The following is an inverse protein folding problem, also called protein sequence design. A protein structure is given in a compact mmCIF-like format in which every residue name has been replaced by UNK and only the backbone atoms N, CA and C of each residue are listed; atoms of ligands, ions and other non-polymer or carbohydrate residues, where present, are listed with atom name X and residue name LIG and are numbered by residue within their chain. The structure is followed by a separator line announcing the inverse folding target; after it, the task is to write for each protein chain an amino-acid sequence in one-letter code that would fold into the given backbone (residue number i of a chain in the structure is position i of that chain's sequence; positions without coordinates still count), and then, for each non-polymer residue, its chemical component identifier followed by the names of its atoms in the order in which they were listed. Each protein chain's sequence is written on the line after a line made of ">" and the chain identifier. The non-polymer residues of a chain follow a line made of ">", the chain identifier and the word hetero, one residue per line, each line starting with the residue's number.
data_IF_005998100257
#
_entry.id   IF_005998100257
#
_cell.length_a   1.000
_cell.length_b   1.000
_cell.length_c   1.000
_cell.angle_alpha   90.00
_cell.angle_beta   90.00
_cell.angle_gamma   90.00
#
_symmetry.space_group_name_H-M   'P 1'
#
loop_
_entity.id
_entity.type
_entity.pdbx_description
1 polymer ?
#
# COMPACT_ATOMS: atom_id res chain seq x y z
N UNK A 1 -10.70 35.31 -2.18
CA UNK A 1 -11.45 34.17 -1.28
C UNK A 1 -10.77 32.81 -2.25
N UNK A 2 -9.90 32.48 -1.71
CA UNK A 2 -9.55 30.81 -2.81
C UNK A 2 -10.28 29.90 -2.28
N UNK A 3 -11.81 29.15 -2.67
CA UNK A 3 -11.91 28.08 -2.38
C UNK A 3 -10.96 27.09 -1.94
N UNK A 4 -10.96 26.02 -0.72
CA UNK A 4 -10.39 24.85 -0.77
C UNK A 4 -10.24 24.03 -1.98
N UNK A 5 -10.83 23.97 -2.91
CA UNK A 5 -11.08 23.55 -4.42
C UNK A 5 -10.32 23.61 -5.55
N UNK A 6 -9.63 24.97 -5.45
CA UNK A 6 -8.39 25.32 -6.07
C UNK A 6 -7.18 24.91 -5.60
N UNK A 7 -7.39 24.18 -4.96
CA UNK A 7 -5.67 23.66 -4.90
C UNK A 7 -5.88 22.11 -5.10
N UNK A 8 -6.63 21.30 -5.56
CA UNK A 8 -7.06 19.78 -6.30
C UNK A 8 -6.88 20.22 -8.01
N UNK A 9 -5.94 20.38 -8.28
CA UNK A 9 -5.92 20.54 -9.84
C UNK A 9 -6.06 18.87 -10.01
N UNK A 10 -6.84 18.66 -11.05
CA UNK A 10 -6.81 17.08 -11.19
C UNK A 10 -5.65 16.26 -11.68
N UNK A 11 -4.66 15.95 -11.11
CA UNK A 11 -3.11 15.48 -11.58
C UNK A 11 -3.75 14.32 -12.67
N UNK A 12 -2.76 14.84 -13.86
CA UNK A 12 -2.73 14.20 -14.84
C UNK A 12 -2.02 12.78 -14.44
N UNK A 13 -3.08 11.82 -15.90
CA UNK A 13 -2.62 10.10 -15.52
C UNK A 13 -1.02 9.82 -15.52
N UNK A 14 -0.03 10.82 -16.06
CA UNK A 14 1.48 10.58 -15.45
C UNK A 14 1.91 10.97 -14.10
N UNK A 15 1.21 11.48 -13.19
CA UNK A 15 1.96 12.08 -11.79
C UNK A 15 2.32 11.31 -10.91
N UNK A 16 1.22 10.12 -11.00
CA UNK A 16 0.96 8.83 -10.26
C UNK A 16 1.82 8.31 -10.49
N UNK A 17 2.63 7.04 -9.56
CA UNK A 17 3.29 5.85 -9.55
C UNK A 17 2.84 4.62 -8.42
N UNK A 18 2.27 3.61 -8.64
CA UNK A 18 1.81 3.07 -7.66
C UNK A 18 2.77 1.74 -7.96
N UNK A 19 3.36 1.64 -6.16
CA UNK A 19 4.02 0.81 -5.77
C UNK A 19 3.25 -0.10 -4.85
N UNK A 20 4.08 -1.55 -4.89
CA UNK A 20 3.67 -3.20 -4.44
C UNK A 20 4.39 -3.79 -4.36
N UNK A 21 4.66 -4.57 -2.85
CA UNK A 21 5.80 -5.83 -2.97
C UNK A 21 5.25 -6.91 -3.99
N UNK A 22 6.14 -7.46 -5.09
CA UNK A 22 5.99 -8.22 -5.92
C UNK A 22 5.92 -10.15 -5.28
N UNK A 23 4.94 -10.87 -5.56
CA UNK A 23 4.44 -12.11 -5.04
C UNK A 23 3.77 -11.90 -3.58
N UNK A 24 3.47 -10.68 -3.19
CA UNK A 24 2.55 -10.36 -2.00
C UNK A 24 0.97 -10.58 -2.14
N UNK A 25 0.71 -11.14 -1.50
CA UNK A 25 -1.29 -11.60 -1.19
C UNK A 25 -1.87 -10.46 -1.33
N UNK A 26 -1.26 -9.49 -1.63
CA UNK A 26 -2.07 -7.61 -1.96
C UNK A 26 -1.42 -7.64 -3.43
N UNK A 27 -0.83 -7.89 -4.45
CA UNK A 27 -0.38 -7.87 -5.26
C UNK A 27 -1.66 -9.23 -6.20
N UNK A 28 -1.62 -10.46 -5.41
CA UNK A 28 -2.40 -11.32 -6.04
C UNK A 28 -4.23 -11.21 -6.20
N UNK A 29 -4.27 -10.42 -4.90
CA UNK A 29 -5.57 -9.64 -4.34
C UNK A 29 -5.87 -8.58 -5.62
N UNK A 30 -5.17 -7.77 -5.92
CA UNK A 30 -5.30 -6.62 -6.60
C UNK A 30 -5.45 -6.92 -8.19
N UNK A 31 -4.38 -7.78 -8.65
CA UNK A 31 -4.77 -8.59 -9.83
C UNK A 31 -5.60 -9.54 -10.04
N UNK A 32 -6.56 -9.63 -9.32
CA UNK A 32 -7.52 -10.94 -9.52
C UNK A 32 -9.09 -9.97 -9.47
N UNK A 33 -8.61 -8.81 -9.33
CA UNK A 33 -10.02 -7.69 -9.17
C UNK A 33 -9.98 -7.37 -10.37
N UNK A 34 -12.01 -7.56 -10.96
CA UNK A 34 -12.26 -7.18 -12.01
C UNK A 34 -13.11 -5.50 -12.07
N UNK A 35 -13.21 -5.40 -10.94
CA UNK A 35 -14.53 -4.13 -11.20
C UNK A 35 -14.20 -3.12 -9.80
N UNK A 36 -14.94 -1.84 -9.28
CA UNK A 36 -14.81 -1.49 -8.52
C UNK A 36 -13.20 -0.87 -8.21
N UNK A 37 -12.92 -0.03 -6.96
CA UNK A 37 -11.91 0.45 -6.53
C UNK A 37 -10.47 -0.34 -6.46
N UNK A 38 -10.77 -1.46 -6.67
CA UNK A 38 -9.55 -3.01 -6.80
C UNK A 38 -8.82 -2.75 -8.30
N UNK A 39 -10.13 -2.98 -9.15
CA UNK A 39 -10.05 -3.23 -10.54
C UNK A 39 -9.84 -1.78 -11.24
N UNK A 40 -9.82 -0.79 -10.84
CA UNK A 40 -9.32 0.68 -11.05
C UNK A 40 -7.25 0.59 -10.55
N UNK A 41 -7.03 -0.05 -9.48
CA UNK A 41 -5.64 -0.05 -9.30
C UNK A 41 -5.05 -1.25 -10.23
N UNK A 42 -5.71 -2.15 -10.30
CA UNK A 42 -5.00 -3.01 -10.61
C UNK A 42 -5.18 -2.78 -12.55
N UNK A 43 -5.91 -2.00 -12.95
CA UNK A 43 -5.60 -1.71 -14.38
C UNK A 43 -4.34 -0.37 -14.33
N UNK A 44 -4.20 0.58 -13.66
CA UNK A 44 -3.48 1.53 -13.70
C UNK A 44 -1.74 1.01 -13.22
N UNK A 45 -1.81 0.04 -12.26
CA UNK A 45 -0.45 -1.17 -12.05
C UNK A 45 0.01 -1.65 -13.73
N UNK A 46 -1.15 -2.19 -14.27
CA UNK A 46 -0.78 -2.86 -15.65
C UNK A 46 -0.06 -1.82 -16.94
N UNK A 47 -1.08 -1.03 -16.56
CA UNK A 47 -0.27 0.81 -17.27
C UNK A 47 0.61 0.88 -17.04
N UNK A 48 1.11 1.21 -15.85
CA UNK A 48 2.77 1.54 -15.36
C UNK A 48 4.37 1.21 -16.48
N UNK A 49 4.19 2.05 -17.13
CA UNK A 49 5.73 2.14 -17.53
C UNK A 49 6.92 1.76 -16.62
N UNK A 50 6.63 2.71 -15.41
CA UNK A 50 7.82 2.58 -14.41
C UNK A 50 7.78 1.67 -13.08
N UNK A 51 7.24 0.42 -13.58
CA UNK A 51 7.21 0.00 -12.32
C UNK A 51 8.68 -0.83 -11.88
N UNK A 52 8.90 0.09 -10.83
CA UNK A 52 10.65 -0.28 -10.12
C UNK A 52 10.05 -1.12 -9.24
N UNK A 53 11.06 -2.47 -9.21
CA UNK A 53 10.71 -4.07 -8.63
C UNK A 53 10.71 -3.64 -7.74
N UNK A 54 10.12 -3.89 -6.27
CA UNK A 54 10.02 -3.51 -5.17
C UNK A 54 9.91 -4.80 -4.46
N UNK A 55 10.61 -5.03 -3.87
CA UNK A 55 10.84 -6.74 -3.42
C UNK A 55 10.25 -6.45 -2.04
N UNK A 56 11.01 -5.40 -1.47
CA UNK A 56 10.35 -5.77 -0.03
C UNK A 56 9.87 -4.02 0.30
N UNK A 57 9.24 -4.67 1.68
CA UNK A 57 8.09 -3.53 2.28
C UNK A 57 9.29 -2.10 2.34
N UNK A 58 10.52 -2.41 2.71
CA UNK A 58 11.25 -1.06 2.62
C UNK A 58 11.81 -0.81 1.85
N UNK A 59 12.37 -1.21 1.12
CA UNK A 59 12.37 -0.85 -0.59
C UNK A 59 11.02 0.33 -0.95
N UNK A 60 9.99 -0.51 -1.08
CA UNK A 60 8.58 0.66 -1.57
C UNK A 60 8.67 1.95 -0.61
N UNK A 61 8.85 1.92 0.41
CA UNK A 61 8.71 2.93 1.44
C UNK A 61 9.98 4.08 1.24
N UNK A 62 10.90 3.13 0.87
CA UNK A 62 12.41 4.07 0.22
C UNK A 62 11.80 4.84 -0.65
N UNK A 63 11.52 4.40 -1.76
CA UNK A 63 10.93 5.07 -2.92
C UNK A 63 9.59 5.60 -2.81
N UNK A 64 9.03 6.05 -1.85
CA UNK A 64 8.04 6.79 -1.51
C UNK A 64 8.86 8.20 -0.91
N UNK A 65 9.78 8.25 0.00
CA UNK A 65 10.34 8.91 0.82
C UNK A 65 11.34 9.42 -0.24
N UNK A 66 11.92 9.01 -1.64
CA UNK A 66 12.87 9.42 -2.65
C UNK A 66 11.65 10.77 -3.36
N UNK A 67 10.87 10.04 -3.82
CA UNK A 67 9.90 11.01 -4.48
C UNK A 67 9.50 12.57 -3.75
N UNK A 68 9.48 12.20 -2.25
CA UNK A 68 9.27 13.62 -2.24
C UNK A 68 7.53 14.19 -2.31
N UNK A 69 6.95 14.00 -2.73
CA UNK A 69 5.59 14.51 -3.62
C UNK A 69 6.11 15.01 -4.49
N UNK A 70 7.12 14.58 -5.37
CA UNK A 70 6.93 15.63 -6.75
C UNK A 70 6.65 14.47 -7.68
N UNK A 71 6.43 14.86 -8.70
CA UNK A 71 5.91 14.18 -10.48
C UNK A 71 7.25 13.57 -10.69
N UNK A 72 7.11 12.14 -11.24
CA UNK A 72 5.96 11.32 -10.45
C UNK A 72 6.07 10.87 -9.13
N UNK A 73 4.83 11.02 -8.59
CA UNK A 73 4.73 10.56 -7.31
C UNK A 73 4.81 9.13 -7.00
N UNK A 74 5.98 8.35 -5.69
CA UNK A 74 5.47 7.22 -5.81
C UNK A 74 4.20 6.44 -4.50
N UNK A 75 3.72 6.08 -4.73
CA UNK A 75 2.31 6.01 -3.57
C UNK A 75 2.80 4.54 -3.58
N UNK A 76 3.01 3.98 -2.19
CA UNK A 76 3.04 2.47 -1.94
C UNK A 76 1.73 1.82 -1.24
N UNK A 77 1.87 0.78 -1.71
CA UNK A 77 0.33 -0.15 -1.29
C UNK A 77 0.88 -1.21 -0.46
N UNK A 78 0.55 -1.36 0.84
CA UNK A 78 0.82 -1.97 1.64
C UNK A 78 -0.59 -2.58 2.52
N UNK A 79 -0.17 -3.40 3.67
CA UNK A 79 -0.48 -3.43 4.94
C UNK A 79 -1.33 -2.96 5.77
N UNK A 80 -2.10 -2.23 6.05
CA UNK A 80 -2.68 -1.24 7.32
C UNK A 80 -1.67 -1.29 8.58
N UNK A 81 -1.25 -2.60 8.93
CA UNK A 81 -0.75 -2.86 10.25
C UNK A 81 0.39 -1.81 10.19
N UNK A 82 1.34 -2.59 8.96
CA UNK A 82 2.56 -2.78 8.34
C UNK A 82 2.52 -0.93 8.80
N UNK A 83 2.23 -0.27 7.52
CA UNK A 83 2.04 0.62 7.17
C UNK A 83 1.59 2.04 8.69
N UNK A 84 1.26 1.66 9.35
CA UNK A 84 0.66 2.27 11.11
C UNK A 84 1.94 2.21 11.70
N UNK A 85 2.88 0.79 11.49
CA UNK A 85 4.39 0.41 12.54
C UNK A 85 4.81 1.63 12.17
N UNK A 86 5.09 1.67 10.49
CA UNK A 86 6.19 3.00 9.99
C UNK A 86 6.25 4.19 10.15
N UNK A 87 4.84 4.37 9.97
CA UNK A 87 4.21 5.68 10.17
C UNK A 87 4.87 5.81 11.59
N UNK A 88 4.57 5.05 12.96
CA UNK A 88 4.77 5.75 13.91
C UNK A 88 6.53 5.42 14.25
N UNK A 89 6.89 4.70 14.00
CA UNK A 89 8.42 4.67 13.62
C UNK A 89 9.38 6.07 13.34
N UNK A 90 8.32 6.41 12.00
CA UNK A 90 8.70 7.37 11.15
C UNK A 90 8.72 8.93 12.39
N UNK A 91 7.28 9.34 13.29
CA UNK A 91 7.18 10.29 14.25
C UNK A 91 8.49 10.02 15.36
N UNK A 92 8.61 8.66 15.49
CA UNK A 92 9.84 8.85 16.96
C UNK A 92 11.24 9.32 16.11
N UNK A 93 11.76 8.60 14.94
CA UNK A 93 13.01 9.62 14.36
C UNK A 93 13.12 10.53 14.03
N UNK A 94 11.50 11.47 13.80
CA UNK A 94 11.65 12.73 13.51
C UNK A 94 11.11 13.66 14.28
N UNK A 95 10.90 13.75 15.46
CA UNK A 95 10.77 14.52 16.47
C UNK A 95 9.35 14.97 16.90
N UNK A 96 8.34 13.95 16.51
CA UNK A 96 7.08 13.57 16.50
C UNK A 96 6.71 14.21 14.81
N UNK A 97 7.10 14.54 14.06
CA UNK A 97 6.57 14.69 12.66
C UNK A 97 6.69 13.43 11.59
N UNK A 98 5.48 12.73 11.22
CA UNK A 98 5.68 11.89 10.57
C UNK A 98 6.52 12.04 8.86
N UNK A 99 6.91 11.30 8.98
CA UNK A 99 7.45 11.18 7.12
C UNK A 99 7.18 10.74 6.38
N UNK A 100 5.48 10.04 6.66
CA UNK A 100 4.77 9.76 5.59
C UNK A 100 3.24 9.96 6.18
N UNK A 101 2.19 9.69 5.15
CA UNK A 101 0.80 10.02 5.29
C UNK A 101 0.70 8.63 5.04
N UNK A 102 -0.75 8.48 5.56
CA UNK A 102 -1.43 6.97 5.24
C UNK A 102 -2.97 7.38 4.72
N UNK A 103 -3.54 6.82 3.55
CA UNK A 103 -4.97 7.20 4.12
C UNK A 103 -5.75 6.65 4.77
N UNK A 104 -6.72 7.08 5.23
CA UNK A 104 -7.77 6.80 6.46
C UNK A 104 -8.19 5.40 5.80
N UNK A 105 -8.76 5.08 5.21
CA UNK A 105 -9.30 3.81 4.31
C UNK A 105 -8.76 3.10 3.56
N UNK A 106 -8.95 1.79 3.98
CA UNK A 106 -8.44 0.20 3.66
C UNK A 106 -9.61 0.29 2.09
N UNK A 107 -9.23 0.07 1.21
CA UNK A 107 -9.41 -0.50 0.30
C UNK A 107 -10.50 -1.79 0.01
N UNK A 108 -9.59 -2.84 1.21
CA UNK A 108 -10.16 -4.22 1.07
C UNK A 108 -9.75 -4.76 2.87
N UNK A 109 -10.27 -5.83 3.10
CA UNK A 109 -10.29 -6.66 4.70
C UNK A 109 -8.90 -7.41 4.58
N UNK A 110 -8.19 -7.61 4.91
CA UNK A 110 -7.37 -9.05 4.78
C UNK A 110 -7.47 -9.30 6.69
N UNK A 111 -7.00 -10.71 6.92
CA UNK A 111 -7.28 -11.30 8.05
C UNK A 111 -5.78 -11.94 7.92
N UNK A 112 -4.94 -11.96 8.74
CA UNK A 112 -3.62 -12.97 8.72
C UNK A 112 -4.31 -14.50 9.80
N UNK A 113 -3.71 -15.43 9.07
CA UNK A 113 -3.92 -16.87 9.64
C UNK A 113 -2.83 -17.27 9.91
N UNK A 114 -2.83 -18.50 10.77
CA UNK A 114 -1.68 -19.42 11.04
C UNK A 114 -2.10 -20.70 10.12
N UNK A 115 -0.90 -20.74 8.89
CA UNK A 115 -1.08 -21.90 8.49
C UNK A 115 -1.07 -23.03 8.98
N UNK A 116 -1.54 -24.29 8.35
CA UNK A 116 -1.25 -25.78 9.25
C UNK A 116 -1.39 -26.74 7.73
N UNK A 117 -0.15 -27.66 7.85
CA UNK A 117 -0.78 -28.81 7.17
C UNK A 117 -2.30 -29.01 7.55
N UNK A 118 -2.42 -29.33 6.42
CA UNK A 118 -3.87 -30.63 6.17
C UNK A 118 -3.50 -31.61 6.88
N UNK A 119 -4.78 -31.95 7.80
CA UNK A 119 -4.54 -33.18 8.90
C UNK A 119 -4.49 -32.96 10.08
N UNK A 120 -3.39 -31.30 10.41
CA UNK A 120 -2.40 -31.23 11.43
C UNK A 120 -3.39 -31.60 12.60
N UNK A 121 -2.90 -32.12 13.91
CA UNK A 121 -3.94 -32.53 15.01
C UNK A 121 -3.74 -31.66 16.01
N UNK A 122 -3.57 -30.39 15.65
CA UNK A 122 -3.32 -29.68 16.51
C UNK A 122 -4.26 -28.08 15.91
N UNK A 123 -4.96 -28.64 14.45
CA UNK A 123 -6.01 -27.50 14.09
C UNK A 123 -6.83 -26.79 14.98
N UNK A 124 -7.51 -27.90 15.74
CA UNK A 124 -8.70 -27.31 16.33
C UNK A 124 -7.99 -27.07 17.70
N UNK A 125 -7.31 -26.83 18.35
CA UNK A 125 -6.53 -26.61 19.18
C UNK A 125 -5.30 -24.78 19.03
N UNK A 126 -5.76 -24.84 17.95
CA UNK A 126 -5.01 -23.18 17.32
C UNK A 126 -6.43 -22.96 16.88
N UNK A 127 -7.19 -22.97 17.52
CA UNK A 127 -8.83 -22.34 16.93
C UNK A 127 -8.82 -21.56 18.19
N UNK A 128 -8.10 -19.89 18.03
CA UNK A 128 -8.34 -19.04 18.79
C UNK A 128 -9.76 -18.76 18.97
N UNK A 129 -10.45 -19.20 19.36
CA UNK A 129 -12.15 -17.73 19.47
C UNK A 129 -11.78 -16.94 20.41
#
# INVERSE_FOLDING_TARGET
>A
MTTPSDLIKPMEREELNLLLVRGSATETLIESATQGIQGRIAQLLRTQVFAEDVATFEDGLLLVKKSRGLSPMNVFIGTQTNLRYFLEQSKIMNKGRPAFYMSPKCFYTQYKSIPMRNGAPYADAMNLK
#
